data_IF_024911364256
#
_entry.id   IF_024911364256
#
_cell.length_a   1.000
_cell.length_b   1.000
_cell.length_c   1.000
_cell.angle_alpha   90.00
_cell.angle_beta   90.00
_cell.angle_gamma   90.00
#
_symmetry.space_group_name_H-M   'P 1'
#
loop_
_entity.id
_entity.type
_entity.pdbx_description
1 polymer ?
#
# COMPACT_ATOMS: atom_id res chain seq x y z
N UNK A 1 0.39 -12.24 -3.39
CA UNK A 1 0.89 -11.06 -2.94
C UNK A 1 1.96 -9.89 -3.23
N UNK A 2 0.91 -9.42 -4.25
CA UNK A 2 1.07 -8.38 -5.20
C UNK A 2 -0.40 -7.45 -5.02
N UNK A 3 -0.35 -6.26 -4.35
CA UNK A 3 -1.71 -5.76 -4.24
C UNK A 3 -1.76 -4.54 -5.19
N UNK A 4 -1.41 -5.20 -6.51
CA UNK A 4 -1.47 -4.19 -7.63
C UNK A 4 -2.79 -3.70 -8.40
N UNK A 5 -3.43 -3.34 -8.09
CA UNK A 5 -5.04 -3.03 -8.61
C UNK A 5 -4.99 -2.31 -9.87
N UNK A 6 -5.67 -2.56 -11.07
CA UNK A 6 -5.63 -2.60 -12.51
C UNK A 6 -4.36 -1.99 -13.14
N UNK A 7 -3.97 -3.22 -13.56
CA UNK A 7 -2.89 -2.86 -14.97
C UNK A 7 -3.03 -2.65 -15.89
N UNK A 8 -4.46 -1.55 -16.43
CA UNK A 8 -5.23 -1.14 -17.46
C UNK A 8 -4.87 0.24 -17.54
N UNK A 9 -4.92 0.81 -16.43
CA UNK A 9 -4.74 2.51 -16.76
C UNK A 9 -3.59 3.26 -15.57
N UNK A 10 -3.37 2.27 -14.78
CA UNK A 10 -2.09 2.49 -13.59
C UNK A 10 -2.30 2.41 -12.01
N UNK A 11 -1.54 1.83 -11.67
CA UNK A 11 -1.78 1.10 -10.55
C UNK A 11 0.15 1.87 -9.22
N UNK A 12 -0.24 2.09 -7.79
CA UNK A 12 0.38 2.05 -7.27
C UNK A 12 0.98 0.87 -6.57
N UNK A 13 2.73 0.59 -6.32
CA UNK A 13 2.95 -0.19 -5.59
C UNK A 13 3.25 0.01 -4.12
N UNK A 14 2.47 -0.41 -3.45
CA UNK A 14 2.70 -0.43 -1.77
C UNK A 14 3.93 -1.08 -1.09
N UNK A 15 4.50 -0.42 0.03
CA UNK A 15 5.47 -0.26 0.28
C UNK A 15 6.96 -0.34 -0.56
N UNK A 16 6.83 0.51 -1.46
CA UNK A 16 7.49 0.51 -2.63
C UNK A 16 7.73 1.99 -3.48
N UNK A 17 6.76 3.08 -2.57
CA UNK A 17 6.36 4.11 -3.02
C UNK A 17 6.39 4.54 -4.61
N UNK A 18 5.42 3.59 -5.63
CA UNK A 18 5.93 4.25 -6.55
C UNK A 18 4.12 3.69 -7.60
N UNK A 19 3.85 5.27 -8.18
CA UNK A 19 2.72 5.39 -8.78
C UNK A 19 3.39 4.75 -10.57
N UNK A 20 2.88 3.95 -10.99
CA UNK A 20 3.04 4.12 -12.69
C UNK A 20 1.67 4.15 -13.73
N UNK A 21 2.08 5.44 -13.90
CA UNK A 21 0.64 5.84 -14.91
C UNK A 21 0.69 4.58 -16.44
N UNK A 22 -0.36 4.21 -16.51
CA UNK A 22 0.05 3.34 -18.57
C UNK A 22 -0.63 4.78 -19.53
N UNK A 23 -0.25 6.19 -19.46
CA UNK A 23 -0.21 6.85 -20.13
C UNK A 23 1.01 6.99 -20.71
N UNK A 24 1.11 7.78 -22.06
CA UNK A 24 1.68 8.36 -22.98
C UNK A 24 2.01 9.78 -22.45
N UNK A 25 1.18 10.48 -22.56
CA UNK A 25 0.98 11.68 -21.86
C UNK A 25 2.50 11.93 -21.15
N UNK A 26 2.99 13.24 -21.16
CA UNK A 26 4.05 13.82 -20.56
C UNK A 26 3.71 14.39 -19.13
N UNK A 27 4.33 13.93 -17.87
CA UNK A 27 4.16 13.87 -16.49
C UNK A 27 4.38 15.28 -15.78
N UNK A 28 4.74 16.47 -17.13
CA UNK A 28 5.17 17.64 -16.98
C UNK A 28 3.04 18.33 -17.10
N UNK A 29 2.41 17.67 -17.97
CA UNK A 29 0.90 18.41 -17.74
C UNK A 29 0.57 17.43 -16.69
N UNK A 30 0.50 16.89 -15.88
CA UNK A 30 -0.01 15.65 -14.53
C UNK A 30 -0.74 17.21 -13.37
N UNK A 31 -2.31 16.72 -13.39
CA UNK A 31 -2.58 18.02 -12.33
C UNK A 31 -2.83 19.24 -13.67
N UNK A 32 -2.44 19.47 -14.77
CA UNK A 32 -3.01 20.95 -15.26
C UNK A 32 -4.53 20.45 -15.55
N UNK A 33 -5.17 19.77 -15.32
CA UNK A 33 -6.51 19.40 -16.58
C UNK A 33 -6.35 19.40 -17.64
N UNK A 34 -5.80 19.20 -18.20
CA UNK A 34 -6.23 18.94 -19.77
C UNK A 34 -6.52 17.50 -19.80
N UNK A 35 -5.93 16.54 -19.62
CA UNK A 35 -6.59 15.49 -19.45
C UNK A 35 -6.82 14.79 -18.10
N UNK A 36 -8.22 15.06 -17.47
CA UNK A 36 -8.95 14.58 -16.54
C UNK A 36 -8.98 13.12 -16.63
N UNK A 37 -8.91 12.31 -17.53
CA UNK A 37 -8.82 10.87 -17.37
C UNK A 37 -7.60 10.57 -16.20
N UNK A 38 -6.54 11.13 -16.90
CA UNK A 38 -5.31 10.63 -16.45
C UNK A 38 -4.84 11.24 -15.03
N UNK A 39 -5.48 12.43 -14.95
CA UNK A 39 -5.53 13.44 -13.58
C UNK A 39 -6.13 12.64 -13.04
N UNK A 40 -7.93 11.58 -12.66
CA UNK A 40 -8.37 11.06 -11.94
C UNK A 40 -7.76 9.81 -11.76
N UNK A 41 -6.89 8.91 -12.89
CA UNK A 41 -5.91 7.88 -12.58
C UNK A 41 -5.38 7.93 -11.69
N UNK A 42 -4.44 9.23 -11.52
CA UNK A 42 -3.26 9.75 -10.73
C UNK A 42 -3.85 9.79 -9.53
N UNK A 43 -5.23 10.96 -8.73
CA UNK A 43 -5.58 10.84 -8.30
C UNK A 43 -5.82 9.39 -7.21
N UNK A 44 -6.45 8.68 -7.80
CA UNK A 44 -6.77 6.96 -7.46
C UNK A 44 -5.76 6.54 -7.28
N UNK A 45 -4.19 6.33 -7.34
CA UNK A 45 -3.11 5.86 -7.46
C UNK A 45 -2.50 6.73 -6.25
N UNK A 46 -3.21 7.91 -6.00
CA UNK A 46 -1.78 8.79 -5.75
C UNK A 46 -3.17 8.77 -3.78
N UNK A 47 -4.06 8.21 -3.44
CA UNK A 47 -4.88 7.78 -2.64
C UNK A 47 -4.20 6.59 -1.75
N UNK A 48 -3.70 6.04 -2.56
CA UNK A 48 -3.02 5.03 -2.49
C UNK A 48 -1.68 4.97 -1.16
N UNK A 49 -1.23 5.80 -2.30
CA UNK A 49 0.28 6.47 -1.57
C UNK A 49 0.25 6.86 -0.40
N UNK A 50 -1.11 8.25 -0.20
CA UNK A 50 -1.74 8.35 1.00
C UNK A 50 -1.99 7.25 2.34
N UNK A 51 -2.53 6.42 1.76
CA UNK A 51 -3.08 5.13 2.48
C UNK A 51 -1.86 4.49 3.04
N UNK A 52 -0.86 4.45 2.37
CA UNK A 52 0.09 3.32 2.53
C UNK A 52 1.47 3.85 3.73
N UNK A 53 1.49 5.04 3.48
CA UNK A 53 2.53 6.20 4.20
C UNK A 53 1.54 7.05 5.16
N UNK A 54 -0.01 6.91 6.12
CA UNK A 54 -0.39 8.21 6.43
C UNK A 54 -1.33 7.01 7.43
N UNK A 55 -1.22 5.44 7.04
CA UNK A 55 -2.41 4.47 8.38
C UNK A 55 -1.48 3.66 8.72
N UNK A 56 -2.40 3.36 10.33
CA UNK A 56 -1.56 2.14 10.76
C UNK A 56 -1.47 0.88 9.97
N UNK A 57 -2.32 0.68 9.20
CA UNK A 57 -2.02 -0.54 8.33
C UNK A 57 -1.68 -0.55 7.05
N UNK A 58 -1.39 0.64 6.49
CA UNK A 58 -0.47 1.47 5.76
C UNK A 58 1.27 0.68 5.86
N UNK A 59 1.54 1.27 7.38
CA UNK A 59 2.89 1.29 7.98
C UNK A 59 3.09 -0.18 8.07
N UNK A 60 2.19 -1.25 9.21
CA UNK A 60 2.09 -2.21 8.98
C UNK A 60 2.61 -3.10 8.10
N UNK A 61 1.93 -2.85 6.62
CA UNK A 61 2.10 -3.45 5.26
C UNK A 61 3.65 -3.27 4.94
N UNK A 62 4.06 -2.05 5.01
CA UNK A 62 5.64 -2.04 4.91
C UNK A 62 6.44 -2.47 5.57
N UNK A 63 6.16 -2.45 6.76
CA UNK A 63 6.96 -3.36 8.08
C UNK A 63 7.17 -5.02 7.40
N UNK A 64 5.86 -5.74 7.19
CA UNK A 64 6.00 -6.89 6.96
C UNK A 64 6.85 -6.85 5.91
N UNK A 65 6.38 -6.08 5.08
CA UNK A 65 7.43 -6.42 3.38
C UNK A 65 9.20 -5.96 3.94
N UNK A 66 9.21 -5.30 4.26
CA UNK A 66 10.53 -4.98 4.72
C UNK A 66 11.11 -6.56 5.55
N UNK A 67 10.11 -6.95 7.01
CA UNK A 67 10.80 -8.02 8.00
C UNK A 67 10.97 -9.32 6.62
N UNK A 68 9.94 -9.11 5.66
CA UNK A 68 10.34 -10.62 4.62
C UNK A 68 11.41 -10.56 3.71
N UNK A 69 11.63 -9.18 3.10
CA UNK A 69 13.19 -8.99 2.61
C UNK A 69 14.05 -9.41 3.49
N UNK A 70 14.39 -8.44 4.12
CA UNK A 70 15.50 -8.73 5.47
C UNK A 70 15.51 -10.49 5.75
N UNK A 71 14.00 -11.13 6.07
CA UNK A 71 14.27 -12.19 6.10
C UNK A 71 14.70 -13.45 4.90
N UNK A 72 14.64 -12.69 3.59
CA UNK A 72 15.13 -13.58 3.01
C UNK A 72 16.93 -13.13 2.33
N UNK A 73 16.97 -12.05 2.54
CA UNK A 73 18.42 -11.54 2.32
C UNK A 73 19.29 -12.54 3.67
N UNK A 74 19.30 -12.29 4.65
CA UNK A 74 19.85 -13.02 5.98
C UNK A 74 19.96 -14.62 6.07
N UNK A 75 18.68 -15.01 5.50
CA UNK A 75 18.76 -16.47 5.14
C UNK A 75 19.84 -16.98 3.65
N UNK A 76 19.76 -16.31 2.96
CA UNK A 76 20.60 -16.65 1.55
C UNK A 76 21.84 -16.58 1.86
N UNK A 77 22.20 -15.87 2.56
CA UNK A 77 23.97 -14.63 3.48
C UNK A 77 24.30 -16.09 4.19
N UNK A 78 23.74 -16.47 5.58
CA UNK A 78 23.99 -17.47 6.52
C UNK A 78 24.01 -19.10 5.39
N UNK A 79 23.29 -19.45 4.33
CA UNK A 79 23.40 -20.66 3.80
C UNK A 79 24.68 -20.61 2.80
N UNK A 80 25.56 -19.54 2.63
CA UNK A 80 26.33 -19.64 1.96
C UNK A 80 26.46 -19.96 0.94
N UNK A 81 24.91 -20.43 0.50
CA UNK A 81 24.91 -21.00 -0.86
C UNK A 81 24.93 -20.07 -2.29
N UNK A 82 25.77 -20.25 -3.77
CA UNK A 82 26.09 -19.85 -4.88
C UNK A 82 24.74 -19.62 -5.53
N UNK A 83 23.62 -20.67 -5.21
CA UNK A 83 21.94 -20.72 -5.80
C UNK A 83 20.85 -21.03 -4.70
N UNK A 84 20.11 -20.42 -4.76
CA UNK A 84 19.06 -20.36 -3.65
C UNK A 84 17.84 -20.29 -4.55
N UNK A 85 16.50 -21.21 -4.03
CA UNK A 85 15.90 -21.63 -4.76
C UNK A 85 14.60 -19.56 -4.27
N UNK A 86 13.67 -19.66 -4.99
CA UNK A 86 12.54 -18.36 -5.14
C UNK A 86 11.51 -19.27 -5.31
N UNK A 87 10.42 -19.19 -4.57
CA UNK A 87 10.08 -17.98 -3.48
C UNK A 87 10.77 -19.24 -1.87
N UNK A 88 11.18 -18.22 -1.31
CA UNK A 88 12.05 -18.58 -0.17
C UNK A 88 10.96 -17.91 0.77
N UNK A 89 10.20 -18.71 1.52
CA UNK A 89 9.42 -18.99 2.87
C UNK A 89 10.00 -18.93 4.36
N UNK A 90 9.33 -18.36 4.99
CA UNK A 90 9.51 -18.48 6.30
C UNK A 90 8.97 -19.77 7.20
N UNK A 91 9.71 -20.07 7.76
CA UNK A 91 9.77 -21.39 8.36
C UNK A 91 8.37 -21.14 9.77
N UNK A 92 7.57 -21.91 9.76
CA UNK A 92 6.20 -21.70 11.09
C UNK A 92 6.81 -20.80 12.31
N UNK A 93 7.99 -21.00 12.62
CA UNK A 93 9.00 -21.08 14.45
C UNK A 93 9.86 -20.16 13.70
N UNK A 94 9.54 -19.07 13.07
CA UNK A 94 10.81 -18.42 12.58
C UNK A 94 11.60 -17.23 13.89
N UNK A 95 12.43 -17.37 14.30
CA UNK A 95 12.64 -16.05 15.55
C UNK A 95 12.12 -14.42 15.50
N UNK A 96 11.32 -14.44 14.26
CA UNK A 96 11.17 -12.55 14.10
C UNK A 96 9.69 -12.88 13.51
N UNK A 97 8.90 -13.38 13.66
CA UNK A 97 7.63 -14.03 13.72
C UNK A 97 7.46 -13.34 12.04
N UNK A 98 7.97 -13.57 11.05
CA UNK A 98 7.80 -13.11 9.19
C UNK A 98 6.86 -13.99 9.30
N UNK A 99 6.71 -15.11 9.19
CA UNK A 99 5.80 -16.21 8.73
C UNK A 99 4.54 -15.78 9.29
N UNK A 100 4.24 -15.64 10.58
CA UNK A 100 3.06 -15.26 11.32
C UNK A 100 2.12 -13.83 10.99
N UNK A 101 3.37 -13.04 10.50
CA UNK A 101 2.30 -11.66 10.26
C UNK A 101 2.46 -11.92 8.24
N UNK A 102 3.31 -12.65 7.91
CA UNK A 102 2.81 -12.80 6.52
C UNK A 102 1.79 -13.31 6.11
N UNK A 103 1.06 -14.39 7.21
CA UNK A 103 0.06 -14.86 7.19
C UNK A 103 -0.83 -13.97 8.07
N UNK A 104 -0.90 -12.80 9.16
CA UNK A 104 -1.85 -12.03 9.28
C UNK A 104 -2.02 -10.91 8.19
N UNK A 105 -1.28 -11.10 7.58
CA UNK A 105 -0.97 -9.68 6.41
C UNK A 105 -2.32 -10.09 5.26
N UNK A 106 -2.35 -11.73 5.34
CA UNK A 106 -3.38 -12.23 3.77
C UNK A 106 -4.54 -12.12 4.64
N UNK A 107 -4.51 -12.44 5.86
CA UNK A 107 -6.11 -12.25 6.61
C UNK A 107 -6.85 -10.44 6.53
N UNK A 108 -6.00 -9.83 6.95
CA UNK A 108 -6.01 -8.20 7.01
C UNK A 108 -6.35 -7.85 5.93
N UNK A 109 -5.46 -8.09 4.78
CA UNK A 109 -5.77 -7.48 3.31
C UNK A 109 -7.31 -8.11 2.69
N UNK A 110 -7.81 -9.55 3.48
CA UNK A 110 -8.95 -10.38 2.81
C UNK A 110 -8.82 -10.37 0.80
N UNK A 111 -9.74 -10.57 0.07
CA UNK A 111 -10.13 -11.02 -0.92
C UNK A 111 -9.78 -9.84 -1.68
N UNK A 112 -9.30 -10.11 -2.82
CA UNK A 112 -9.58 -9.42 -4.47
C UNK A 112 -10.94 -9.85 -5.00
N UNK A 113 -12.21 -9.36 -4.20
CA UNK A 113 -13.05 -9.87 -5.02
C UNK A 113 -13.62 -9.16 -6.18
N UNK A 114 -13.87 -9.55 -7.49
CA UNK A 114 -13.65 -8.81 -8.67
C UNK A 114 -15.41 -9.00 -9.36
N UNK A 115 -15.82 -7.99 -10.05
CA UNK A 115 -16.57 -7.99 -10.56
C UNK A 115 -18.23 -7.72 -9.84
N UNK A 116 -19.46 -8.12 -10.79
CA UNK A 116 -20.53 -7.05 -10.51
C UNK A 116 -21.29 -8.07 -9.18
N UNK A 117 -21.34 -8.22 -8.18
CA UNK A 117 -21.81 -9.04 -7.27
C UNK A 117 -23.26 -8.10 -6.73
N UNK A 118 -23.56 -9.57 -6.45
CA UNK A 118 -25.33 -9.10 -5.33
C UNK A 118 -24.29 -9.23 -3.86
N UNK A 119 -24.90 -8.63 -3.07
CA UNK A 119 -24.34 -8.67 -1.53
C UNK A 119 -25.78 -9.39 -1.27
N UNK A 120 -25.70 -10.89 0.12
CA UNK A 120 -26.60 -11.34 0.66
C UNK A 120 -26.42 -11.27 1.94
N UNK A 121 -25.44 -11.36 2.51
CA UNK A 121 -24.94 -11.13 4.01
C UNK A 121 -23.36 -11.01 4.61
N UNK A 122 -23.06 -11.19 5.61
CA UNK A 122 -21.47 -11.82 5.78
C UNK A 122 -21.55 -12.38 7.62
N UNK A 123 -20.77 -12.82 7.65
CA UNK A 123 -20.43 -13.86 8.87
C UNK A 123 -18.82 -13.24 9.61
N UNK A 124 -18.54 -13.26 11.09
CA UNK A 124 -17.87 -13.18 11.37
C UNK A 124 -17.07 -14.87 11.49
N UNK A 125 -15.73 -14.81 10.98
CA UNK A 125 -15.29 -16.08 11.10
C UNK A 125 -13.94 -15.85 12.15
N UNK A 126 -14.08 -16.31 13.79
CA UNK A 126 -12.77 -16.73 14.48
C UNK A 126 -11.72 -17.73 14.05
N UNK A 127 -10.80 -17.13 14.04
CA UNK A 127 -9.58 -17.97 14.07
C UNK A 127 -8.81 -17.64 15.32
N UNK A 128 -7.72 -18.85 15.01
CA UNK A 128 -6.71 -18.87 15.93
C UNK A 128 -5.51 -18.84 15.57
N UNK A 129 -4.49 -18.45 15.62
CA UNK A 129 -3.34 -18.49 14.82
C UNK A 129 -2.20 -19.32 16.16
N UNK A 130 -2.03 -20.41 15.62
CA UNK A 130 -0.89 -20.95 16.69
C UNK A 130 0.68 -20.48 16.81
N UNK A 131 0.61 -19.10 17.51
CA UNK A 131 1.60 -18.34 18.00
C UNK A 131 2.07 -18.67 19.04
N UNK A 132 3.84 -19.04 19.52
CA UNK A 132 4.72 -19.52 20.24
C UNK A 132 3.81 -19.70 21.92
N UNK A 133 3.41 -21.14 22.12
CA UNK A 133 2.72 -21.16 23.69
C UNK A 133 1.40 -20.51 23.66
N UNK A 134 0.83 -19.30 22.83
CA UNK A 134 -0.65 -18.73 23.14
C UNK A 134 -1.52 -18.10 21.99
N UNK A 135 -2.64 -19.40 21.57
CA UNK A 135 -3.66 -19.29 20.60
C UNK A 135 -3.39 -17.33 20.39
N UNK A 136 -3.41 -16.57 19.07
CA UNK A 136 -3.82 -15.69 18.65
C UNK A 136 -5.14 -15.30 18.43
N UNK A 137 -6.27 -14.97 18.76
CA UNK A 137 -7.92 -14.84 18.18
C UNK A 137 -7.39 -13.59 17.30
N UNK A 138 -7.95 -13.88 16.25
CA UNK A 138 -8.84 -13.46 15.14
C UNK A 138 -10.01 -13.64 15.01
N UNK A 139 -10.20 -12.50 14.22
CA UNK A 139 -11.68 -12.41 13.53
C UNK A 139 -11.89 -11.56 12.11
N UNK A 140 -12.34 -12.62 11.13
CA UNK A 140 -12.42 -12.33 9.80
C UNK A 140 -13.49 -12.09 8.79
N UNK A 141 -13.73 -11.29 8.29
CA UNK A 141 -15.13 -10.98 7.82
C UNK A 141 -15.19 -11.76 6.72
N UNK A 142 -16.54 -12.96 6.41
CA UNK A 142 -16.74 -13.67 5.04
C UNK A 142 -17.64 -12.78 4.76
N UNK A 143 -17.80 -12.35 3.60
CA UNK A 143 -18.97 -11.65 2.36
C UNK A 143 -19.60 -13.19 2.15
N UNK A 144 -20.56 -13.09 1.68
CA UNK A 144 -21.70 -13.99 1.02
C UNK A 144 -21.89 -13.17 -0.09
N UNK A 145 -22.15 -13.67 -1.26
CA UNK A 145 -22.28 -12.67 -2.64
C UNK A 145 -22.99 -13.68 -3.29
N UNK A 146 -23.99 -13.32 -4.56
CA UNK A 146 -24.01 -13.44 -5.49
C UNK A 146 -23.74 -12.68 -7.19
N UNK A 147 -23.37 -13.76 -7.94
CA UNK A 147 -22.92 -13.51 -9.55
C UNK A 147 -24.00 -13.32 -9.73
N UNK A 148 -23.67 -12.85 -11.12
CA UNK A 148 -24.84 -12.42 -12.31
C UNK A 148 -25.59 -13.43 -12.78
N UNK A 149 -24.96 -14.48 -12.64
CA UNK A 149 -25.32 -16.18 -13.05
C UNK A 149 -26.04 -16.79 -12.45
N UNK A 150 -25.78 -16.32 -11.00
CA UNK A 150 -26.99 -16.74 -9.68
C UNK A 150 -25.51 -17.63 -8.90
N UNK A 151 -25.03 -17.94 -9.40
CA UNK A 151 -23.85 -18.65 -8.48
C UNK A 151 -23.54 -18.05 -6.84
N UNK A 152 -23.25 -18.42 -6.26
CA UNK A 152 -22.95 -18.63 -4.80
C UNK A 152 -22.01 -18.19 -4.72
N UNK A 153 -20.95 -17.24 -4.25
CA UNK A 153 -19.49 -16.93 -3.85
C UNK A 153 -19.22 -16.21 -2.58
N UNK A 154 -18.06 -16.95 -1.74
CA UNK A 154 -17.18 -16.01 -0.58
C UNK A 154 -15.84 -15.35 -1.00
N UNK A 155 -16.06 -14.43 -0.25
CA UNK A 155 -15.10 -13.53 0.04
C UNK A 155 -14.52 -12.86 1.54
N UNK A 156 -13.46 -13.09 1.98
CA UNK A 156 -12.81 -12.02 3.01
C UNK A 156 -12.81 -10.79 2.28
N UNK A 157 -13.53 -9.94 3.37
CA UNK A 157 -13.63 -8.18 2.96
C UNK A 157 -12.68 -7.97 4.41
N UNK A 158 -11.87 -6.67 3.80
CA UNK A 158 -10.47 -6.60 4.30
C UNK A 158 -9.94 -5.32 3.79
N UNK A 159 -8.76 -4.93 4.27
CA UNK A 159 -8.27 -3.80 3.85
C UNK A 159 -7.82 -4.00 2.48
N UNK A 160 -8.08 -4.72 0.99
CA UNK A 160 -7.77 -4.44 -0.05
C UNK A 160 -9.24 -3.76 -0.48
N UNK A 161 -10.38 -4.12 -0.12
CA UNK A 161 -11.29 -3.25 -0.34
C UNK A 161 -11.82 -2.65 -0.13
N UNK A 162 -11.24 -2.18 1.22
CA UNK A 162 -11.63 -0.98 2.06
C UNK A 162 -10.72 -0.09 1.24
N UNK A 163 -9.03 -0.03 0.94
CA UNK A 163 -8.64 1.27 0.52
C UNK A 163 -9.05 1.48 -1.33
N UNK A 164 -9.69 0.63 -1.94
CA UNK A 164 -9.69 0.58 -3.27
C UNK A 164 -11.37 1.12 -3.28
N UNK A 165 -12.23 1.30 -2.08
CA UNK A 165 -13.10 1.73 -2.15
C UNK A 165 -13.12 3.34 -1.68
N UNK A 166 -11.77 3.55 -0.43
CA UNK A 166 -11.78 4.77 -0.34
C UNK A 166 -11.14 5.55 -1.50
N UNK A 167 -10.19 5.24 -2.47
CA UNK A 167 -9.90 5.99 -3.29
C UNK A 167 -10.69 6.18 -4.59
N UNK A 168 -11.66 5.12 -4.41
CA UNK A 168 -12.43 5.24 -6.09
C UNK A 168 -13.81 6.59 -5.48
N UNK A 169 -14.14 6.67 -3.84
CA UNK A 169 -14.91 7.43 -3.67
C UNK A 169 -14.46 8.91 -3.74
N UNK A 170 -12.72 9.23 -3.07
CA UNK A 170 -12.14 10.33 -3.14
C UNK A 170 -11.77 10.40 -4.58
N UNK A 171 -11.92 9.68 -6.12
CA UNK A 171 -11.92 9.83 -6.91
C UNK A 171 -12.97 10.08 -7.66
N UNK A 172 -14.06 9.81 -7.51
CA UNK A 172 -15.51 10.36 -8.14
C UNK A 172 -16.21 11.48 -7.52
N UNK A 173 -15.56 11.64 -6.18
CA UNK A 173 -16.03 12.99 -5.71
C UNK A 173 -15.29 14.12 -6.27
N UNK A 174 -14.16 13.91 -6.40
CA UNK A 174 -13.15 14.63 -7.46
C UNK A 174 -13.36 15.00 -9.13
N UNK A 175 -14.01 13.78 -9.41
CA UNK A 175 -13.83 14.07 -10.73
C UNK A 175 -15.41 12.97 -11.28
N UNK A 176 -16.43 13.76 -11.07
CA UNK A 176 -17.63 13.30 -10.97
C UNK A 176 -17.64 12.37 -12.76
N UNK A 177 -18.22 11.61 -13.09
CA UNK A 177 -18.24 10.75 -14.37
C UNK A 177 -17.85 10.18 -15.22
N UNK A 178 -16.32 10.77 -15.11
CA UNK A 178 -14.96 10.07 -16.13
C UNK A 178 -14.92 8.66 -15.86
N UNK A 179 -14.71 7.86 -14.47
CA UNK A 179 -13.99 6.47 -14.60
C UNK A 179 -15.22 5.52 -13.73
N UNK A 180 -16.32 5.39 -14.19
CA UNK A 180 -17.29 5.06 -13.02
C UNK A 180 -16.95 3.33 -12.93
N UNK A 181 -17.44 2.91 -11.60
CA UNK A 181 -16.51 1.62 -11.73
C UNK A 181 -17.89 0.64 -11.05
N UNK A 182 -18.69 -0.20 -11.23
CA UNK A 182 -19.17 -1.33 -10.78
C UNK A 182 -19.07 -2.93 -10.30
N UNK A 183 -17.51 -3.02 -10.31
CA UNK A 183 -16.91 -3.97 -9.94
C UNK A 183 -16.84 -3.36 -8.66
N UNK A 184 -17.01 -4.90 -7.28
CA UNK A 184 -17.37 -4.83 -6.07
C UNK A 184 -15.88 -4.42 -5.45
N UNK A 185 -14.75 -4.91 -5.95
CA UNK A 185 -13.75 -3.86 -5.17
C UNK A 185 -13.91 -2.53 -5.10
N UNK A 186 -14.17 -1.57 -5.99
CA UNK A 186 -14.05 -0.30 -5.57
C UNK A 186 -15.68 0.35 -4.88
N UNK A 187 -16.69 -0.80 -5.01
CA UNK A 187 -18.08 -0.23 -4.56
C UNK A 187 -18.01 -0.87 -3.10
N UNK A 188 -17.17 -2.19 -2.81
CA UNK A 188 -17.67 -2.77 -1.58
C UNK A 188 -18.16 -2.51 -0.45
N UNK A 189 -16.96 -1.31 0.29
CA UNK A 189 -16.90 -0.59 1.52
C UNK A 189 -18.87 -0.11 1.58
N UNK A 190 -19.21 0.81 0.21
CA UNK A 190 -21.05 1.45 -0.15
C UNK A 190 -21.38 0.09 0.48
N UNK A 191 -21.53 -0.95 -0.71
CA UNK A 191 -22.37 -2.00 -0.38
C UNK A 191 -22.66 -3.06 0.80
N UNK A 192 -21.30 -3.01 1.11
CA UNK A 192 -21.06 -3.68 2.88
C UNK A 192 -22.34 -2.42 3.77
N UNK A 193 -21.55 -1.23 3.94
CA UNK A 193 -22.42 -0.33 5.02
C UNK A 193 -23.57 -0.18 4.24
N UNK A 194 -24.32 0.21 3.27
CA UNK A 194 -25.57 0.43 3.20
C UNK A 194 -26.52 -1.49 3.75
N UNK A 195 -25.69 -2.17 3.41
CA UNK A 195 -26.59 -3.76 3.92
C UNK A 195 -26.70 -3.45 5.07
N UNK A 196 -25.35 -3.24 5.59
CA UNK A 196 -25.42 -2.92 7.60
C UNK A 196 -26.24 -1.88 7.69
N UNK A 197 -26.19 -0.37 7.85
CA UNK A 197 -26.70 0.37 8.49
C UNK A 197 -26.95 1.54 6.89
N UNK A 198 -27.99 0.76 6.37
CA UNK A 198 -29.03 2.24 5.22
C UNK A 198 -28.74 3.36 5.38
N UNK A 199 -29.07 3.84 6.38
CA UNK A 199 -29.35 5.36 7.13
C UNK A 199 -27.81 6.20 7.25
N UNK A 200 -26.93 5.42 7.80
CA UNK A 200 -25.72 5.72 7.78
C UNK A 200 -25.08 6.22 6.27
N UNK A 201 -24.92 4.85 5.69
CA UNK A 201 -24.35 4.47 3.98
C UNK A 201 -25.26 5.69 3.08
N UNK A 202 -26.42 6.64 3.71
CA UNK A 202 -27.08 7.48 2.45
C UNK A 202 -26.50 8.54 2.20
N UNK A 203 -25.30 8.46 3.67
CA UNK A 203 -24.36 10.16 3.00
C UNK A 203 -23.22 9.03 2.64
N UNK A 204 -22.82 9.46 1.43
CA UNK A 204 -21.05 8.73 0.96
C UNK A 204 -20.15 8.94 1.60
N UNK A 205 -20.06 10.42 2.24
CA UNK A 205 -18.66 10.71 2.86
C UNK A 205 -18.84 10.14 4.38
N UNK A 206 -19.92 9.62 4.76
CA UNK A 206 -19.46 8.90 6.27
C UNK A 206 -18.75 7.25 5.69
N UNK A 207 -19.35 6.58 4.46
CA UNK A 207 -18.65 5.24 4.20
C UNK A 207 -17.03 5.46 4.24
N UNK A 208 -16.72 7.24 3.26
CA UNK A 208 -15.38 7.38 3.12
C UNK A 208 -14.44 7.45 4.55
N UNK A 209 -15.19 8.27 5.83
CA UNK A 209 -14.34 8.97 7.09
C UNK A 209 -14.49 7.26 7.86
N UNK A 210 -15.03 6.03 7.58
CA UNK A 210 -15.17 4.96 8.01
C UNK A 210 -14.38 4.09 7.43
N UNK A 211 -14.04 4.55 6.09
CA UNK A 211 -12.85 3.26 5.57
C UNK A 211 -11.28 3.97 5.87
N UNK A 212 -11.43 5.22 6.10
CA UNK A 212 -9.91 6.20 6.52
C UNK A 212 -9.84 5.59 8.25
N UNK A 213 -10.69 5.46 8.50
CA UNK A 213 -10.77 5.07 10.31
C UNK A 213 -10.59 3.67 10.20
N UNK A 214 -11.05 2.66 9.87
CA UNK A 214 -10.77 1.50 9.49
C UNK A 214 -9.02 1.31 9.23
N UNK A 215 -8.53 1.67 7.84
CA UNK A 215 -7.18 1.68 8.02
C UNK A 215 -6.36 2.34 9.42
N UNK A 216 -6.39 2.91 10.20
CA UNK A 216 -6.25 3.01 11.72
C UNK A 216 -5.98 2.18 12.29
N UNK A 217 -6.23 1.10 11.76
CA UNK A 217 -5.96 -0.52 12.60
C UNK A 217 -5.10 -1.28 12.22
N UNK A 218 -4.79 -2.27 12.59
CA UNK A 218 -4.47 -3.58 11.75
C UNK A 218 -5.32 -4.49 11.23
N UNK A 219 -6.76 -4.70 11.58
CA UNK A 219 -7.72 -5.50 11.01
C UNK A 219 -8.40 -4.53 10.54
N UNK A 220 -8.70 -3.96 9.13
CA UNK A 220 -9.32 -2.95 9.21
C UNK A 220 -10.90 -3.57 8.36
N UNK A 221 -11.06 -4.65 8.06
CA UNK A 221 -12.11 -5.36 7.48
C UNK A 221 -13.05 -5.53 8.77
N UNK A 222 -12.78 -6.02 9.92
CA UNK A 222 -13.50 -6.44 11.19
C UNK A 222 -13.91 -5.12 11.54
N UNK A 223 -12.69 -4.07 11.97
CA UNK A 223 -13.60 -2.85 12.85
C UNK A 223 -14.39 -2.45 11.84
N UNK A 224 -14.40 -2.15 10.63
CA UNK A 224 -15.36 -1.17 9.19
C UNK A 224 -17.18 -2.06 10.19
N UNK A 225 -16.57 -3.53 9.87
CA UNK A 225 -18.23 -4.15 10.14
C UNK A 225 -18.85 -3.56 11.50
N UNK A 226 -17.69 -4.05 12.36
CA UNK A 226 -18.01 -4.04 14.00
C UNK A 226 -18.75 -2.48 14.29
N UNK A 227 -17.78 -1.32 13.54
CA UNK A 227 -18.42 0.07 14.44
C UNK A 227 -19.67 0.47 13.57
N UNK A 228 -19.98 -0.39 12.18
CA UNK A 228 -20.90 0.09 11.88
C UNK A 228 -22.65 -0.30 12.46
N UNK A 229 -22.02 -2.35 12.67
CA UNK A 229 -23.03 -2.70 13.83
C UNK A 229 -23.23 -1.88 15.40
N UNK A 230 -22.43 -1.37 15.83
CA UNK A 230 -22.51 -0.50 17.10
C UNK A 230 -23.07 0.84 16.71
N UNK A 231 -22.85 1.63 15.84
CA UNK A 231 -23.38 2.62 15.11
C UNK A 231 -25.08 2.32 15.21
N UNK A 232 -25.47 1.31 14.36
CA UNK A 232 -26.67 0.87 14.09
C UNK A 232 -27.57 0.01 15.10
N UNK A 233 -27.18 -0.30 16.39
CA UNK A 233 -27.18 -1.01 17.89
C UNK A 233 -27.88 0.21 18.55
N UNK A 234 -26.84 1.34 18.77
CA UNK A 234 -27.03 2.29 19.69
C UNK A 234 -27.55 3.95 18.34
N UNK A 235 -28.39 3.35 17.30
CA UNK A 235 -28.71 4.40 15.73
C UNK A 235 -28.10 5.20 16.17
N UNK A 236 -26.89 5.78 16.04
CA UNK A 236 -25.96 6.89 16.07
C UNK A 236 -26.74 7.71 14.65
N UNK A 237 -26.53 8.71 14.63
CA UNK A 237 -26.64 9.58 13.52
C UNK A 237 -25.48 10.62 13.10
N UNK A 238 -24.73 10.80 12.28
CA UNK A 238 -23.70 12.23 12.22
C UNK A 238 -24.06 13.26 11.66
N UNK A 239 -23.87 14.37 11.62
CA UNK A 239 -24.71 15.55 10.73
C UNK A 239 -23.44 16.07 10.21
N UNK A 240 -22.01 15.25 10.64
CA UNK A 240 -20.94 15.62 9.83
C UNK A 240 -20.22 14.57 9.91
N UNK A 241 -19.18 14.18 8.69
CA UNK A 241 -18.20 12.31 8.14
C UNK A 241 -17.25 12.84 9.34
N UNK A 242 -16.88 14.12 9.64
CA UNK A 242 -15.67 14.15 11.04
C UNK A 242 -16.25 13.22 12.29
N UNK A 243 -17.62 13.46 12.72
CA UNK A 243 -17.60 13.32 13.82
C UNK A 243 -17.52 11.41 14.17
N UNK A 244 -17.10 10.99 12.88
CA UNK A 244 -16.88 9.36 12.78
C UNK A 244 -15.49 9.18 12.88
N UNK A 245 -14.73 9.55 12.87
CA UNK A 245 -13.42 9.96 13.33
C UNK A 245 -13.79 9.52 14.57
N UNK A 246 -13.65 10.77 15.45
CA UNK A 246 -14.48 10.88 16.76
C UNK A 246 -15.30 9.66 17.56
N UNK A 247 -15.37 9.15 16.94
CA UNK A 247 -16.73 7.56 17.59
C UNK A 247 -15.78 6.70 17.07
N UNK A 248 -14.95 6.26 16.67
CA UNK A 248 -14.38 5.84 16.12
C UNK A 248 -12.84 5.38 17.14
N UNK A 249 -12.29 6.93 17.66
CA UNK A 249 -11.59 6.72 18.45
C UNK A 249 -12.06 6.06 20.41
N UNK A 250 -13.43 6.13 20.42
CA UNK A 250 -14.15 6.40 21.35
C UNK A 250 -14.24 4.58 21.45
N UNK A 251 -14.56 4.11 20.66
CA UNK A 251 -15.48 2.55 20.58
C UNK A 251 -13.81 1.25 20.41
N UNK A 252 -12.66 1.39 20.35
CA UNK A 252 -11.98 0.81 20.21
C UNK A 252 -11.05 0.27 21.28
N UNK A 253 -11.38 -1.29 21.71
CA UNK A 253 -10.71 -2.07 22.69
C UNK A 253 -9.89 -3.27 21.96
N UNK A 254 -8.56 -3.45 22.83
CA UNK A 254 -7.60 -4.69 22.46
C UNK A 254 -8.05 -5.62 23.11
N UNK A 255 -7.59 -7.18 22.80
CA UNK A 255 -8.08 -8.63 23.17
C UNK A 255 -8.50 -8.89 24.60
N UNK A 256 -7.98 -7.84 25.42
CA UNK A 256 -8.27 -7.67 26.72
C UNK A 256 -9.84 -6.79 27.22
N UNK A 257 -10.34 -6.55 26.28
CA UNK A 257 -11.61 -5.02 25.92
C UNK A 257 -10.54 -4.16 26.76
N UNK A 258 -9.55 -3.86 26.63
CA UNK A 258 -9.05 -2.56 26.71
C UNK A 258 -9.49 -1.08 26.16
N UNK A 259 -9.61 -0.24 26.54
CA UNK A 259 -9.55 1.08 25.67
C UNK A 259 -8.13 0.90 24.76
N UNK A 260 -8.20 1.36 23.42
CA UNK A 260 -6.76 1.38 22.81
C UNK A 260 -6.78 2.75 22.31
N UNK A 261 -5.14 3.49 23.00
CA UNK A 261 -5.33 4.88 22.24
C UNK A 261 -4.46 4.64 20.86
N UNK A 262 -5.70 4.84 19.63
CA UNK A 262 -4.94 5.19 18.22
C UNK A 262 -3.78 5.75 17.87
N UNK A 263 -3.67 6.66 18.66
CA UNK A 263 -2.76 7.69 18.36
C UNK A 263 -1.23 6.70 19.22
N UNK A 264 -1.30 6.06 19.62
CA UNK A 264 -0.13 5.21 20.22
C UNK A 264 0.15 4.14 19.11
N UNK A 265 -0.61 3.52 18.77
CA UNK A 265 -0.95 2.05 17.81
C UNK A 265 -0.14 3.14 16.44
N UNK A 266 -0.66 4.18 16.02
CA UNK A 266 -0.32 4.72 14.70
C UNK A 266 1.66 5.39 14.91
N UNK A 267 1.27 6.23 15.88
CA UNK A 267 3.25 5.78 16.34
C UNK A 267 3.63 5.52 16.60
N UNK A 268 3.74 4.08 16.88
CA UNK A 268 4.44 2.87 17.15
C UNK A 268 4.77 2.02 16.25
N UNK A 269 3.45 2.34 14.77
CA UNK A 269 3.89 1.51 13.70
C UNK A 269 4.11 2.51 12.81
N UNK A 270 3.89 3.56 12.59
CA UNK A 270 5.04 4.66 11.70
C UNK A 270 6.34 4.67 12.33
N UNK A 271 7.05 4.42 13.56
CA UNK A 271 8.39 4.40 13.35
C UNK A 271 9.11 3.04 13.18
N UNK A 272 8.21 1.85 13.88
CA UNK A 272 8.60 0.69 13.25
C UNK A 272 9.03 0.20 11.24
N UNK A 273 7.70 1.06 11.26
CA UNK A 273 8.03 0.98 9.67
C UNK A 273 8.68 2.30 8.71
N UNK A 274 9.37 3.41 9.33
CA UNK A 274 10.25 4.42 9.12
C UNK A 274 11.65 3.33 9.06
N UNK A 275 11.96 2.86 10.42
CA UNK A 275 13.44 2.37 11.07
C UNK A 275 13.35 1.20 10.00
N UNK A 276 12.28 0.44 9.53
CA UNK A 276 12.64 -1.13 8.94
C UNK A 276 13.08 -0.66 7.50
N UNK A 277 12.18 0.92 6.77
CA UNK A 277 12.17 0.96 5.70
C UNK A 277 13.70 1.51 5.22
N UNK A 278 14.23 2.73 6.10
CA UNK A 278 15.41 3.05 6.00
C UNK A 278 16.79 1.89 5.98
N UNK A 279 16.65 0.48 6.65
CA UNK A 279 17.48 -0.42 7.08
C UNK A 279 17.90 -1.19 5.74
N UNK A 280 17.15 -1.01 4.58
CA UNK A 280 17.62 -1.40 3.02
C UNK A 280 18.43 -0.76 2.96
N UNK A 281 19.08 -0.03 3.53
CA UNK A 281 20.09 1.12 3.12
C UNK A 281 20.54 1.25 4.32
N UNK A 282 21.91 0.84 4.24
CA UNK A 282 22.59 0.83 5.96
C UNK A 282 24.17 1.82 5.23
N UNK A 283 24.65 1.93 4.36
CA UNK A 283 26.07 2.60 4.03
C UNK A 283 25.35 4.26 4.15
N UNK A 284 26.72 4.95 3.78
CA UNK A 284 26.53 6.72 4.28
C UNK A 284 26.14 6.84 2.62
N UNK A 285 26.57 5.91 1.05
CA UNK A 285 26.21 6.12 -0.15
C UNK A 285 24.51 6.35 -0.70
N UNK A 286 23.83 6.31 0.58
CA UNK A 286 22.55 6.04 0.15
C UNK A 286 21.66 6.83 0.91
N UNK A 287 22.71 8.00 1.88
CA UNK A 287 21.97 8.78 2.72
C UNK A 287 20.83 9.54 1.87
N UNK A 288 21.03 10.14 1.04
CA UNK A 288 19.92 11.10 0.68
C UNK A 288 18.48 10.13 0.24
N UNK A 289 18.58 8.74 -0.57
CA UNK A 289 17.44 8.21 -0.28
C UNK A 289 16.87 7.78 1.51
N UNK A 290 17.79 7.35 2.35
CA UNK A 290 17.36 7.29 3.85
C UNK A 290 16.90 8.70 4.09
N UNK A 291 17.17 9.67 3.90
CA UNK A 291 16.31 11.00 4.31
C UNK A 291 15.56 11.26 3.89
N UNK A 292 15.26 10.99 2.63
CA UNK A 292 13.90 10.88 1.38
C UNK A 292 12.72 9.89 2.34
N UNK A 293 12.93 9.13 2.25
CA UNK A 293 11.83 8.02 3.05
C UNK A 293 11.81 7.95 4.60
N UNK A 294 12.54 8.42 5.21
CA UNK A 294 12.40 8.90 7.02
C UNK A 294 11.39 10.40 6.92
N UNK A 295 11.88 11.04 5.92
CA UNK A 295 10.83 12.21 5.96
C UNK A 295 9.79 12.04 5.65
N UNK A 296 9.37 11.74 4.44
CA UNK A 296 7.96 11.03 3.94
C UNK A 296 7.37 10.38 4.62
N UNK A 297 7.85 8.99 5.96
CA UNK A 297 7.27 8.75 6.94
C UNK A 297 6.70 10.02 7.89
N UNK A 298 7.98 10.44 8.43
CA UNK A 298 7.53 11.65 9.65
C UNK A 298 6.37 12.68 9.28
N UNK A 299 7.05 13.00 7.82
CA UNK A 299 5.99 14.06 7.82
C UNK A 299 4.46 13.34 7.28
N UNK A 300 3.91 12.57 6.61
CA UNK A 300 2.79 11.70 6.92
C UNK A 300 2.17 11.81 8.01
N UNK A 301 3.01 11.27 8.75
CA UNK A 301 2.64 10.66 10.00
C UNK A 301 2.15 12.40 10.89
N UNK A 302 3.28 13.29 10.87
CA UNK A 302 2.54 14.55 11.94
C UNK A 302 1.71 15.73 10.79
N UNK A 303 1.44 15.25 9.91
CA UNK A 303 0.46 15.96 9.01
C UNK A 303 -0.85 15.26 9.34
N UNK A 304 -1.15 13.69 9.42
CA UNK A 304 -2.22 12.84 9.49
C UNK A 304 -2.52 13.22 10.84
N UNK A 305 -1.40 13.73 12.13
CA UNK A 305 -2.05 14.13 13.24
C UNK A 305 -2.46 15.16 13.61
N UNK A 306 -2.21 16.02 13.03
CA UNK A 306 -2.17 17.30 13.03
C UNK A 306 -3.54 17.94 12.29
N UNK A 307 -3.97 17.04 11.45
CA UNK A 307 -5.27 17.24 10.49
C UNK A 307 -6.24 15.89 9.86
N UNK A 308 -6.60 15.38 11.09
CA UNK A 308 -7.31 13.81 11.39
C UNK A 308 -8.32 13.41 10.45
N UNK A 309 -8.89 15.00 9.65
CA UNK A 309 -9.75 14.88 8.57
C UNK A 309 -9.52 15.34 7.38
N UNK A 310 -8.63 14.93 7.19
CA UNK A 310 -8.00 15.97 5.62
C UNK A 310 -8.10 15.15 4.41
N UNK A 311 -8.95 13.29 4.44
CA UNK A 311 -9.06 13.04 3.57
C UNK A 311 -10.58 13.13 3.29
N UNK A 312 -11.44 13.46 4.11
CA UNK A 312 -12.29 14.25 3.77
C UNK A 312 -12.55 15.64 3.01
N UNK A 313 -11.50 16.30 3.16
CA UNK A 313 -10.92 17.59 2.73
C UNK A 313 -10.76 17.46 1.71
N UNK A 314 -9.67 16.43 1.11
CA UNK A 314 -9.25 15.93 -0.18
C UNK A 314 -10.72 15.80 -0.72
N UNK A 315 -11.70 14.76 -0.41
CA UNK A 315 -12.80 14.40 -1.81
C UNK A 315 -13.73 15.45 -1.98
N UNK A 316 -14.00 16.64 -0.74
CA UNK A 316 -14.43 18.17 -0.87
C UNK A 316 -13.58 19.56 -1.75
N UNK A 317 -12.08 18.57 -2.21
CA UNK A 317 -10.93 19.68 -3.00
C UNK A 317 -11.61 20.07 -4.15
N UNK A 318 -12.84 19.10 -4.54
CA UNK A 318 -13.33 19.08 -6.31
C UNK A 318 -11.83 18.50 -7.13
N UNK A 319 -11.47 19.06 -8.21
CA UNK A 319 -10.05 18.56 -9.64
C UNK A 319 -8.82 18.74 -8.87
N UNK A 320 -8.04 18.11 -9.18
CA UNK A 320 -6.69 18.36 -8.64
C UNK A 320 -6.14 19.71 -8.95
N UNK A 321 -6.17 20.29 -9.57
CA UNK A 321 -6.02 21.66 -10.18
C UNK A 321 -6.63 22.81 -8.82
N UNK A 322 -7.83 22.67 -8.57
CA UNK A 322 -8.17 23.15 -7.45
C UNK A 322 -8.22 22.51 -5.79
N UNK A 323 -7.81 21.59 -5.91
CA UNK A 323 -7.98 20.67 -4.52
C UNK A 323 -6.83 21.34 -3.86
N UNK A 324 -7.22 22.55 -2.74
CA UNK A 324 -5.94 23.51 -1.55
C UNK A 324 -5.87 21.81 -0.83
N UNK A 325 -6.24 20.98 -0.10
CA UNK A 325 -6.20 19.49 0.86
C UNK A 325 -5.28 18.94 0.25
N UNK A 326 -5.04 18.26 -0.92
CA UNK A 326 -4.43 17.67 -1.44
C UNK A 326 -3.09 18.54 -1.54
N UNK A 327 -3.26 19.81 -2.40
CA UNK A 327 -1.62 20.40 -2.22
C UNK A 327 -1.25 20.60 -1.23
N UNK A 328 -1.67 20.86 -0.04
CA UNK A 328 -1.40 21.24 1.09
C UNK A 328 -0.52 19.82 1.30
N UNK A 329 -1.51 18.25 1.44
CA UNK A 329 -0.37 17.35 1.40
C UNK A 329 1.24 17.01 0.30
N UNK A 330 0.91 17.35 -0.42
CA UNK A 330 2.01 16.73 -1.51
C UNK A 330 3.05 18.04 -1.27
N UNK A 331 2.58 19.72 -1.05
CA UNK A 331 3.83 20.34 -0.66
C UNK A 331 4.84 19.70 0.58
N UNK A 332 3.72 19.39 1.37
CA UNK A 332 4.18 18.90 3.17
C UNK A 332 5.24 17.39 2.87
N UNK A 333 4.62 16.85 2.20
CA UNK A 333 5.31 15.11 2.17
C UNK A 333 5.63 14.97 0.50
N UNK A 334 5.76 16.21 -0.32
CA UNK A 334 6.33 14.90 -1.63
C UNK A 334 4.85 13.95 -1.68
N UNK A 335 5.91 13.83 -3.01
CA UNK A 335 5.13 12.41 -3.92
C UNK A 335 5.71 11.11 -3.83
N UNK A 336 5.21 9.94 -3.95
CA UNK A 336 5.95 8.85 -4.51
C UNK A 336 6.84 9.10 -5.89
N UNK A 337 7.56 8.01 -6.48
CA UNK A 337 7.96 7.94 -7.42
C UNK A 337 6.93 7.33 -8.30
N UNK A 338 6.62 8.97 -9.48
CA UNK A 338 5.86 8.56 -10.39
C UNK A 338 6.37 8.23 -11.80
N UNK A 339 6.15 7.11 -12.72
CA UNK A 339 6.25 6.73 -13.70
C UNK A 339 5.11 6.27 -14.62
N UNK A 340 5.87 6.97 -15.85
CA UNK A 340 4.36 6.64 -17.19
C UNK A 340 4.88 5.50 -18.33
N UNK A 341 3.80 4.82 -19.11
CA UNK A 341 4.38 4.21 -20.59
C UNK A 341 5.57 4.35 -21.31
N UNK A 342 5.99 5.78 -21.49
CA UNK A 342 7.20 6.57 -22.11
C UNK A 342 8.40 6.18 -21.26
N UNK A 343 8.54 5.96 -19.82
CA UNK A 343 9.24 5.74 -18.67
C UNK A 343 9.91 7.17 -18.45
N UNK A 344 8.93 7.89 -18.09
CA UNK A 344 9.35 9.50 -17.57
C UNK A 344 9.35 8.83 -15.89
N UNK A 345 10.38 9.39 -15.53
CA UNK A 345 9.98 9.27 -13.58
C UNK A 345 9.60 11.23 -13.47
N UNK A 346 8.69 10.97 -12.67
CA UNK A 346 8.85 12.44 -12.16
C UNK A 346 8.43 12.00 -10.42
N UNK A 347 9.46 13.33 -9.82
CA UNK A 347 9.21 12.83 -8.24
C UNK A 347 9.35 14.70 -7.73
N UNK A 348 7.58 15.04 -6.90
CA UNK A 348 7.93 16.11 -6.08
C UNK A 348 8.13 15.94 -4.94
N UNK A 349 9.45 16.52 -4.61
CA UNK A 349 9.96 16.86 -3.63
C UNK A 349 9.76 17.94 -2.07
N UNK A 350 9.23 17.98 -0.85
CA UNK A 350 8.76 18.58 -0.09
C UNK A 350 9.81 20.25 -0.11
N UNK A 351 9.12 20.81 0.49
CA UNK A 351 10.11 22.67 0.22
C UNK A 351 11.53 22.46 0.40
N UNK A 352 11.65 21.51 1.86
CA UNK A 352 12.65 21.79 2.54
C UNK A 352 13.51 20.61 1.89
N UNK A 353 13.68 19.80 1.12
CA UNK A 353 14.59 19.09 1.06
C UNK A 353 16.13 19.53 -0.01
N UNK A 354 16.84 19.49 0.33
CA UNK A 354 18.28 20.11 -0.06
C UNK A 354 19.15 18.67 -0.76
N UNK A 355 18.61 17.42 -1.38
CA UNK A 355 19.24 16.59 -1.74
C UNK A 355 18.69 16.27 -2.94
N UNK A 356 19.29 15.42 -4.27
CA UNK A 356 19.04 15.04 -5.49
C UNK A 356 18.80 13.41 -5.19
N UNK A 357 17.82 13.27 -4.66
CA UNK A 357 17.23 12.09 -4.32
C UNK A 357 17.47 10.84 -5.98
N UNK A 358 18.41 9.88 -5.76
CA UNK A 358 18.35 8.74 -6.71
C UNK A 358 16.85 7.31 -6.53
N UNK A 359 15.77 8.13 -6.91
CA UNK A 359 14.31 7.52 -6.60
C UNK A 359 14.09 6.42 -7.42
N UNK A 360 15.08 5.58 -8.58
CA UNK A 360 15.40 4.42 -8.95
C UNK A 360 15.32 3.31 -8.22
N UNK A 361 15.98 3.60 -7.02
CA UNK A 361 16.21 2.48 -5.44
C UNK A 361 15.06 2.21 -5.62
N UNK A 362 13.68 2.85 -4.93
CA UNK A 362 12.39 2.29 -4.52
C UNK A 362 11.83 1.39 -5.44
N UNK A 363 12.45 1.54 -7.02
CA UNK A 363 11.65 0.96 -8.03
C UNK A 363 12.49 -0.62 -8.58
N UNK A 364 13.95 -0.29 -7.85
CA UNK A 364 14.58 -1.44 -7.80
C UNK A 364 14.36 -2.37 -6.92
N UNK A 365 13.84 -1.78 -5.22
CA UNK A 365 13.05 -2.78 -4.32
C UNK A 365 11.89 -3.46 -4.69
N UNK A 366 11.31 -2.71 -5.16
CA UNK A 366 10.24 -3.47 -6.07
C UNK A 366 10.45 -4.82 -6.86
N UNK A 367 11.37 -4.48 -7.99
CA UNK A 367 11.71 -5.70 -8.65
C UNK A 367 12.50 -6.75 -8.03
N UNK A 368 13.32 -6.42 -7.05
CA UNK A 368 13.94 -7.75 -6.19
C UNK A 368 12.97 -8.24 -5.35
N UNK A 369 11.65 -7.85 -4.60
CA UNK A 369 10.35 -8.44 -4.02
C UNK A 369 10.03 -9.26 -5.01
N UNK A 370 10.06 -8.81 -6.12
CA UNK A 370 9.35 -9.98 -7.54
C UNK A 370 10.02 -11.31 -7.43
N UNK A 371 11.35 -10.43 -7.79
CA UNK A 371 12.44 -11.86 -7.75
C UNK A 371 12.09 -13.03 -6.02
N UNK A 372 12.25 -12.45 -4.97
CA UNK A 372 11.97 -13.30 -3.98
C UNK A 372 10.63 -13.63 -4.10
N UNK A 373 9.69 -13.41 -4.66
CA UNK A 373 8.53 -14.28 -4.41
C UNK A 373 8.69 -15.30 -5.95
N UNK A 374 9.57 -15.55 -6.15
CA UNK A 374 9.63 -16.25 -7.56
C UNK A 374 9.09 -15.68 -8.91
N UNK A 375 8.89 -14.27 -9.19
CA UNK A 375 8.69 -13.68 -10.50
C UNK A 375 9.41 -13.56 -11.26
N UNK A 376 9.30 -14.00 -12.67
CA UNK A 376 10.57 -14.07 -13.56
C UNK A 376 10.08 -13.05 -14.50
N UNK A 377 10.71 -11.56 -13.92
CA UNK A 377 10.92 -10.65 -15.28
C UNK A 377 11.55 -10.16 -15.69
N UNK A 378 12.04 -9.60 -16.89
CA UNK A 378 13.35 -8.67 -16.95
C UNK A 378 13.38 -7.50 -16.09
N UNK A 379 14.86 -6.90 -15.97
CA UNK A 379 14.63 -5.68 -15.48
C UNK A 379 14.07 -4.39 -16.07
N UNK A 380 12.91 -3.64 -15.30
CA UNK A 380 12.08 -3.40 -15.36
C UNK A 380 12.62 -1.68 -15.13
N UNK A 381 14.00 -1.22 -15.03
CA UNK A 381 14.84 -0.30 -14.80
C UNK A 381 15.75 -0.23 -16.43
N UNK A 382 15.62 -1.28 -17.44
CA UNK A 382 16.47 -1.36 -18.59
C UNK A 382 16.12 -0.05 -19.40
N UNK A 383 14.81 0.45 -19.60
CA UNK A 383 14.77 1.25 -20.42
C UNK A 383 14.98 2.92 -19.86
N UNK A 384 15.10 2.63 -18.48
CA UNK A 384 15.52 4.07 -17.66
C UNK A 384 17.35 4.07 -17.77
N UNK A 385 17.71 3.46 -17.58
CA UNK A 385 19.44 2.92 -17.43
C UNK A 385 20.15 2.91 -19.04
N UNK A 386 18.82 2.99 -20.25
CA UNK A 386 19.76 3.09 -21.85
C UNK A 386 19.30 4.34 -21.57
N UNK A 387 17.98 5.52 -21.58
CA UNK A 387 18.10 6.91 -21.15
C UNK A 387 18.55 7.59 -20.41
N UNK A 388 19.86 6.86 -19.88
CA UNK A 388 20.65 7.70 -18.64
C UNK A 388 22.11 7.60 -19.10
N UNK A 389 21.81 6.46 -20.46
CA UNK A 389 23.47 6.27 -20.69
C UNK A 389 23.95 5.01 -19.64
N UNK A 390 23.31 4.50 -18.76
CA UNK A 390 23.56 3.22 -18.18
C UNK A 390 24.35 1.96 -19.03
N UNK A 391 24.87 1.47 -19.51
CA UNK A 391 25.52 0.11 -19.93
C UNK A 391 24.26 -0.92 -20.23
N UNK A 392 23.60 -1.22 -20.81
CA UNK A 392 22.48 -2.21 -20.94
C UNK A 392 22.62 -3.23 -21.68
N UNK A 393 22.67 -4.46 -21.44
CA UNK A 393 22.80 -5.75 -22.04
C UNK A 393 21.88 -7.00 -21.80
N UNK A 394 21.92 -8.59 -22.41
CA UNK A 394 21.24 -9.50 -22.45
C UNK A 394 20.90 -9.83 -20.40
N UNK A 395 22.10 -9.35 -19.65
CA UNK A 395 21.79 -9.36 -18.25
C UNK A 395 20.37 -9.06 -17.64
N UNK A 396 20.47 -7.90 -18.42
CA UNK A 396 19.00 -6.94 -17.84
C UNK A 396 17.80 -7.58 -18.35
N UNK A 397 17.29 -8.73 -18.98
CA UNK A 397 16.40 -9.49 -19.69
C UNK A 397 16.33 -10.37 -19.22
N UNK A 398 17.93 -11.01 -18.62
CA UNK A 398 17.44 -12.88 -17.82
C UNK A 398 18.15 -12.75 -16.77
N UNK A 399 19.07 -11.96 -16.55
CA UNK A 399 19.68 -11.77 -14.39
C UNK A 399 20.46 -10.87 -13.99
N UNK A 400 19.14 -9.58 -13.97
CA UNK A 400 19.97 -8.55 -13.75
C UNK A 400 21.00 -8.28 -12.60
N UNK A 401 20.73 -9.58 -11.46
CA UNK A 401 22.01 -9.64 -10.04
C UNK A 401 23.24 -10.09 -10.38
N UNK A 402 23.67 -9.93 -11.94
CA UNK A 402 24.90 -10.16 -12.62
C UNK A 402 25.53 -9.00 -12.65
N UNK A 403 24.80 -7.89 -12.79
CA UNK A 403 25.15 -6.27 -12.75
C UNK A 403 25.62 -5.93 -11.49
N UNK A 404 25.40 -6.80 -10.47
CA UNK A 404 26.25 -6.28 -9.03
C UNK A 404 27.92 -7.00 -9.04
N UNK A 405 28.14 -7.76 -10.16
CA UNK A 405 29.64 -8.18 -10.43
C UNK A 405 30.46 -7.08 -11.58
N UNK A 406 29.77 -6.04 -12.10
CA UNK A 406 30.47 -5.05 -12.51
C UNK A 406 31.47 -4.15 -11.64
N UNK A 407 31.84 -3.44 -12.47
CA UNK A 407 33.71 -2.37 -11.71
C UNK A 407 31.88 -1.29 -11.29
N UNK A 408 32.76 -0.91 -9.97
CA UNK A 408 31.49 0.11 -9.06
C UNK A 408 31.65 1.16 -9.71
N UNK A 409 32.14 1.83 -10.33
CA UNK A 409 31.93 3.03 -11.73
C UNK A 409 31.18 3.02 -13.14
N UNK A 410 31.01 1.56 -13.17
CA UNK A 410 29.75 0.99 -14.15
C UNK A 410 28.50 0.27 -13.52
N UNK A 411 28.60 -0.12 -12.64
CA UNK A 411 27.32 -0.59 -11.73
C UNK A 411 26.22 0.43 -11.63
N UNK A 412 24.97 -0.69 -12.26
CA UNK A 412 23.43 0.22 -12.24
C UNK A 412 22.66 -0.31 -11.13
N UNK A 413 21.83 0.78 -10.66
CA UNK A 413 21.23 0.61 -9.36
C UNK A 413 20.79 -0.77 -9.23
N UNK A 414 20.17 -1.81 -9.64
CA UNK A 414 20.09 -2.93 -9.39
C UNK A 414 21.29 -3.58 -9.03
N UNK A 415 22.01 -3.05 -9.97
CA UNK A 415 23.89 -4.27 -9.05
C UNK A 415 23.93 -3.47 -7.94
N UNK A 416 24.08 -2.18 -7.57
CA UNK A 416 23.96 -1.61 -6.27
C UNK A 416 23.59 -2.21 -5.22
N UNK A 417 22.29 -2.21 -5.45
CA UNK A 417 21.12 -2.68 -4.42
C UNK A 417 21.94 -4.10 -3.80
N UNK A 418 21.87 -5.22 -5.32
CA UNK A 418 22.11 -6.69 -4.94
C UNK A 418 23.65 -6.34 -4.40
N UNK A 419 24.44 -5.25 -4.86
CA UNK A 419 25.74 -6.15 -4.19
C UNK A 419 25.88 -5.48 -2.40
N UNK A 420 25.39 -4.25 -2.19
CA UNK A 420 25.35 -3.17 -1.14
C UNK A 420 24.68 -4.59 0.04
N UNK A 421 23.89 -5.41 -0.43
CA UNK A 421 23.13 -6.69 0.68
C UNK A 421 23.60 -7.54 0.33
N UNK A 422 24.98 -7.98 -0.05
CA UNK A 422 26.27 -9.23 0.17
C UNK A 422 25.28 -10.10 -0.88
N UNK A 423 24.43 -9.75 -1.46
CA UNK A 423 23.67 -11.35 -2.64
C UNK A 423 25.05 -11.24 -4.12
N UNK A 424 25.68 -10.67 -3.96
CA UNK A 424 26.77 -10.27 -5.09
C UNK A 424 27.20 -11.91 -6.00
N UNK A 425 27.92 -12.79 -4.76
CA UNK A 425 27.56 -14.22 -4.86
C UNK A 425 26.74 -14.81 -4.95
N UNK A 426 25.21 -14.76 -4.86
CA UNK A 426 23.96 -15.24 -4.42
C UNK A 426 23.31 -15.42 -5.82
N UNK A 427 23.16 -16.33 -6.37
CA UNK A 427 21.93 -16.44 -7.96
C UNK A 427 20.34 -16.96 -6.91
N UNK A 428 19.77 -16.12 -7.44
CA UNK A 428 17.99 -16.89 -7.39
C UNK A 428 17.91 -17.93 -8.33
N UNK A 429 17.41 -18.87 -8.12
CA UNK A 429 16.80 -20.48 -8.98
C UNK A 429 14.95 -20.39 -8.90
N UNK A 430 14.80 -19.55 -10.02
CA UNK A 430 12.66 -19.39 -10.35
C UNK A 430 12.69 -20.88 -10.52
N UNK A 431 11.71 -21.66 -9.48
CA UNK A 431 10.89 -22.69 -9.52
C UNK A 431 10.31 -22.50 -10.95
N UNK A 432 10.48 -23.46 -12.21
CA UNK A 432 9.42 -23.62 -12.94
C UNK A 432 7.68 -23.97 -12.84
#
# INVERSE_FOLDING_TARGET
>A
MFNTLKHNLGFYTPSFMRINLNYFDDLSVLGSGENEVFDAVYLHEYIHFIQDVSTTFGYSNISITADYMRFVNNTVIASKKAVFSVPLLPPKKDPFNVYDNLKLKKYYNGDEAKGELKFNGYRVIPLFLDDLNNPVPLNIIELNCTTSDGRLKKFEFGGICIMESMAYIIQTECYPDILRQSDFLYVGAEIVAKAIYPKFASNRLNVLALCDASLGVYNPGFFFCSLLESMKRDNVSFTDPVQIYLYSHCNISDRSNKPIDLRDLHSSAASQSKDQLVRYFNDNYFLDVKFWLSNMIESAFAYRRDNPDFIIKIARGGKLISNQALRNFVNQIGSPLITNANYQTKLSMPVENPHVVKSDYVWCLDQISKIYWGKRTSCELKTVCQKKGIKVDTRCDLEPWERSKDPINERCTFGDVWWHWGMKNHVPKLTR
#
